data_IF_576013920428
#
_entry.id   IF_576013920428
#
_cell.length_a   1.000
_cell.length_b   1.000
_cell.length_c   1.000
_cell.angle_alpha   90.00
_cell.angle_beta   90.00
_cell.angle_gamma   90.00
#
_symmetry.space_group_name_H-M   'P 1'
#
loop_
_entity.id
_entity.type
_entity.pdbx_description
1 polymer ?
#
# COMPACT_ATOMS: atom_id res chain seq x y z
N UNK A 1 0.40 16.78 -2.34
CA UNK A 1 0.78 16.17 -3.37
C UNK A 1 -0.18 17.04 -4.74
N UNK A 2 -1.38 16.76 -4.34
CA UNK A 2 -2.35 18.03 -5.31
C UNK A 2 -1.53 19.25 -6.14
N UNK A 3 -1.64 20.58 -5.01
CA UNK A 3 -0.94 21.43 -5.38
C UNK A 3 0.47 21.27 -6.26
N UNK A 4 1.19 20.17 -6.37
CA UNK A 4 2.27 20.10 -6.86
C UNK A 4 1.77 19.49 -8.00
N UNK A 5 1.38 18.48 -8.36
CA UNK A 5 0.52 17.92 -9.93
C UNK A 5 -0.51 19.19 -11.05
N UNK A 6 -1.20 20.02 -10.11
CA UNK A 6 -1.72 21.02 -10.54
C UNK A 6 -0.66 21.67 -11.13
N UNK A 7 0.50 22.35 -10.38
CA UNK A 7 1.81 22.90 -11.37
C UNK A 7 2.31 22.47 -12.61
N UNK A 8 2.39 21.03 -12.45
CA UNK A 8 2.53 20.50 -13.73
C UNK A 8 1.48 19.73 -14.51
N UNK A 9 -0.40 20.50 -14.46
CA UNK A 9 -1.20 19.82 -15.63
C UNK A 9 -1.28 18.65 -15.05
N UNK A 10 -0.65 17.95 -14.34
CA UNK A 10 -1.00 16.41 -14.29
C UNK A 10 -2.22 15.62 -13.11
N UNK A 11 -2.88 14.89 -12.90
CA UNK A 11 -3.45 14.14 -12.29
C UNK A 11 -2.53 12.88 -11.53
N UNK A 12 -2.51 12.86 -10.05
CA UNK A 12 -1.12 12.06 -9.68
C UNK A 12 -2.03 10.46 -8.77
N UNK A 13 -1.62 9.61 -9.99
CA UNK A 13 -2.20 8.66 -9.42
C UNK A 13 -1.51 8.10 -7.78
N UNK A 14 -2.32 7.68 -6.78
CA UNK A 14 -2.08 7.53 -5.48
C UNK A 14 -2.78 6.22 -4.84
N UNK A 15 -1.42 5.61 -4.10
CA UNK A 15 -2.21 4.69 -3.18
C UNK A 15 -2.48 5.16 -1.64
N UNK A 16 -3.10 4.42 -0.97
CA UNK A 16 -3.61 4.69 0.32
C UNK A 16 -3.24 3.97 1.30
N UNK A 17 -1.84 4.38 2.21
CA UNK A 17 -1.14 3.44 3.11
C UNK A 17 -2.15 3.18 4.04
N UNK A 18 -2.01 2.21 4.33
CA UNK A 18 -3.05 1.53 5.66
C UNK A 18 -2.13 0.57 6.33
N UNK A 19 -2.63 1.53 7.56
CA UNK A 19 -1.61 0.59 8.93
C UNK A 19 -2.20 -0.27 9.38
N UNK A 20 -2.08 -1.66 9.00
CA UNK A 20 -2.86 -2.94 9.60
C UNK A 20 -2.36 -3.48 10.87
N UNK A 21 -0.65 -3.14 10.73
CA UNK A 21 -0.28 -3.60 12.23
C UNK A 21 -0.14 -2.68 13.14
N UNK A 22 0.09 -2.95 14.64
CA UNK A 22 0.15 -2.40 15.54
C UNK A 22 1.24 -1.73 16.22
N UNK A 23 2.22 -1.73 14.81
CA UNK A 23 3.93 -1.29 15.67
C UNK A 23 4.01 0.11 15.07
N UNK A 24 4.62 1.11 16.02
CA UNK A 24 4.69 2.59 15.99
C UNK A 24 5.53 2.98 14.95
N UNK A 25 6.43 1.99 14.48
CA UNK A 25 7.53 2.19 13.85
C UNK A 25 7.09 2.51 12.37
N UNK A 26 5.62 2.05 12.15
CA UNK A 26 5.33 2.37 10.49
C UNK A 26 4.12 3.27 10.07
N UNK A 27 4.42 4.06 9.27
CA UNK A 27 2.85 5.17 9.16
C UNK A 27 2.36 4.42 8.55
N UNK A 28 1.15 5.84 8.39
CA UNK A 28 -0.37 4.99 7.85
C UNK A 28 -1.55 5.36 8.04
N UNK A 29 -2.73 5.59 7.51
CA UNK A 29 -3.88 5.46 8.20
C UNK A 29 -4.93 4.44 8.82
N UNK A 30 -5.39 4.51 9.53
CA UNK A 30 -5.83 3.72 10.80
C UNK A 30 -6.93 3.41 9.65
N UNK A 31 -7.92 2.07 9.95
CA UNK A 31 -8.61 1.94 9.70
C UNK A 31 -9.80 3.23 9.45
N UNK A 32 -10.41 3.23 10.68
CA UNK A 32 -10.83 4.25 11.40
C UNK A 32 -10.89 5.67 10.19
N UNK A 33 -9.55 6.17 10.05
CA UNK A 33 -9.30 7.50 9.51
C UNK A 33 -9.25 7.13 7.70
N UNK A 34 -9.39 6.02 7.30
CA UNK A 34 -10.08 5.95 5.70
C UNK A 34 -10.55 5.99 5.08
N UNK A 35 -11.65 5.66 5.55
CA UNK A 35 -13.13 6.92 5.13
C UNK A 35 -12.88 8.22 4.82
N UNK A 36 -12.46 8.85 6.08
CA UNK A 36 -12.54 10.23 5.69
C UNK A 36 -11.32 10.47 4.74
N UNK A 37 -9.85 9.75 4.57
CA UNK A 37 -9.14 10.12 3.91
C UNK A 37 -9.62 10.14 2.34
N UNK A 38 -10.14 8.98 2.35
CA UNK A 38 -10.96 8.80 0.71
C UNK A 38 -12.02 9.85 0.15
N UNK A 39 -12.86 10.19 1.35
CA UNK A 39 -13.45 11.12 1.00
C UNK A 39 -12.71 12.32 0.62
N UNK A 40 -11.97 13.05 1.55
CA UNK A 40 -11.29 14.13 1.15
C UNK A 40 -10.23 13.85 -0.20
N UNK A 41 -9.98 13.03 -0.61
CA UNK A 41 -9.57 12.75 -1.41
C UNK A 41 -10.22 12.79 -2.92
N UNK A 42 -11.06 12.88 -2.84
CA UNK A 42 -12.30 13.12 -4.22
C UNK A 42 -12.64 14.63 -3.95
N UNK A 43 -11.80 15.43 -3.14
CA UNK A 43 -12.26 16.71 -2.85
C UNK A 43 -10.99 17.57 -3.92
N UNK A 44 -9.51 17.00 -4.30
CA UNK A 44 -8.71 17.29 -4.90
C UNK A 44 -8.81 16.94 -6.13
N UNK A 45 -8.72 17.78 -7.03
CA UNK A 45 -8.50 18.31 -8.27
C UNK A 45 -7.50 16.78 -9.26
N UNK A 46 -6.30 17.46 -9.00
CA UNK A 46 -5.24 16.80 -9.36
C UNK A 46 -4.17 15.55 -8.41
N UNK A 47 -5.45 14.29 -7.93
CA UNK A 47 -5.22 13.79 -6.95
C UNK A 47 -6.13 12.24 -7.53
N UNK A 48 -5.76 11.44 -8.12
CA UNK A 48 -6.70 9.95 -8.29
C UNK A 48 -6.40 8.51 -7.52
N UNK A 49 -6.96 8.75 -6.85
CA UNK A 49 -7.00 7.25 -5.68
C UNK A 49 -6.93 6.14 -6.19
N UNK A 50 -6.23 5.11 -6.98
CA UNK A 50 -6.16 3.81 -7.72
C UNK A 50 -6.07 2.62 -6.96
N UNK A 51 -5.74 2.81 -5.51
CA UNK A 51 -5.74 1.59 -4.40
C UNK A 51 -5.00 1.81 -3.14
N UNK A 52 -4.65 0.88 -2.72
CA UNK A 52 -4.92 0.27 -1.10
C UNK A 52 -3.19 0.04 -1.37
N UNK A 53 -2.35 0.49 -0.02
CA UNK A 53 -0.88 -0.40 0.42
C UNK A 53 -0.75 -0.71 1.78
N UNK A 54 0.13 -1.95 1.64
CA UNK A 54 0.20 -2.47 2.85
C UNK A 54 2.11 -2.44 3.22
N UNK A 55 2.25 -2.33 4.64
CA UNK A 55 3.99 -3.12 4.95
C UNK A 55 3.64 -3.47 6.12
N UNK A 56 3.38 -4.64 6.12
CA UNK A 56 3.57 -5.92 7.36
C UNK A 56 4.70 -5.43 7.86
N UNK A 57 4.68 -6.21 9.28
CA UNK A 57 6.12 -6.52 10.02
C UNK A 57 7.16 -7.20 9.30
N UNK A 58 8.33 -7.46 9.35
CA UNK A 58 8.69 -8.63 9.48
C UNK A 58 8.74 -9.74 9.73
N UNK A 59 8.47 -10.79 8.89
CA UNK A 59 8.82 -11.99 9.54
C UNK A 59 9.72 -12.83 8.44
N UNK A 60 10.50 -13.65 9.10
CA UNK A 60 11.05 -14.70 8.66
C UNK A 60 10.51 -15.83 8.24
N UNK A 61 8.97 -15.78 8.39
CA UNK A 61 8.01 -16.87 7.61
C UNK A 61 7.22 -16.03 7.05
N UNK A 62 6.90 -15.93 5.19
CA UNK A 62 5.85 -15.28 4.80
C UNK A 62 4.81 -15.41 5.29
N UNK A 63 4.61 -16.80 5.56
CA UNK A 63 2.89 -16.78 5.93
C UNK A 63 2.62 -15.88 6.98
N UNK A 64 3.10 -15.64 7.98
CA UNK A 64 2.56 -14.56 8.82
C UNK A 64 2.32 -13.26 8.31
N UNK A 65 2.52 -12.74 7.53
CA UNK A 65 2.17 -11.79 6.60
C UNK A 65 1.15 -11.81 5.75
N UNK A 66 0.80 -13.18 5.82
CA UNK A 66 -0.78 -13.42 5.14
C UNK A 66 -2.01 -12.95 5.70
N UNK A 67 -2.20 -12.37 6.78
CA UNK A 67 -3.34 -12.23 7.56
C UNK A 67 -3.49 -10.59 7.22
N UNK A 68 -2.54 -9.46 7.30
CA UNK A 68 -2.22 -8.09 6.42
C UNK A 68 -3.11 -8.00 5.72
N UNK A 69 -2.09 -9.05 4.40
CA UNK A 69 -2.92 -8.94 2.74
C UNK A 69 -4.00 -9.07 2.88
N UNK A 70 -4.80 -10.22 3.56
CA UNK A 70 -5.66 -10.72 3.23
C UNK A 70 -6.74 -9.45 4.07
N UNK A 71 -6.82 -8.99 4.96
CA UNK A 71 -7.20 -7.79 5.51
C UNK A 71 -6.86 -6.22 5.06
N UNK A 72 -5.87 -6.13 3.77
CA UNK A 72 -6.10 -5.07 2.63
C UNK A 72 -6.66 -5.30 1.78
N UNK A 73 -7.12 -6.96 1.42
CA UNK A 73 -8.40 -7.15 0.30
C UNK A 73 -9.50 -7.13 0.83
N UNK A 74 -9.89 -7.32 2.09
CA UNK A 74 -11.18 -7.08 2.30
C UNK A 74 -11.58 -5.64 2.59
N UNK A 75 -10.89 -4.83 3.02
CA UNK A 75 -10.84 -3.14 2.96
C UNK A 75 -11.25 -2.97 1.66
N UNK A 76 -10.31 -3.67 0.70
CA UNK A 76 -10.59 -3.06 -0.65
C UNK A 76 -11.98 -2.94 -1.67
N UNK A 77 -12.41 -4.40 -0.96
CA UNK A 77 -13.61 -4.66 -1.52
C UNK A 77 -14.33 -3.72 -0.62
N UNK A 78 -14.59 -3.35 0.21
CA UNK A 78 -15.09 -1.71 0.36
C UNK A 78 -15.35 -0.58 -0.69
N UNK A 79 -14.18 -0.31 -1.02
CA UNK A 79 -13.80 0.79 -2.33
C UNK A 79 -13.58 0.22 -3.30
N UNK A 80 -13.64 -0.54 -3.86
CA UNK A 80 -12.77 -1.02 -5.29
C UNK A 80 -12.40 -0.84 -6.28
N UNK A 81 -11.29 -0.52 -5.19
CA UNK A 81 -9.52 0.30 -6.09
C UNK A 81 -9.29 -0.77 -6.76
N UNK A 82 -8.55 -0.16 -8.04
CA UNK A 82 -8.18 -1.57 -9.15
C UNK A 82 -6.99 -2.47 -8.51
N UNK A 83 -6.02 -1.04 -7.55
CA UNK A 83 -4.38 -1.32 -7.30
C UNK A 83 -4.42 -1.80 -5.88
N UNK A 84 -3.56 -2.92 -5.53
CA UNK A 84 -3.52 -3.32 -3.84
C UNK A 84 -1.80 -3.74 -4.01
N UNK A 85 -1.31 -2.94 -3.05
CA UNK A 85 0.36 -2.61 -3.26
C UNK A 85 0.50 -3.29 -1.80
N UNK A 86 1.28 -4.54 -2.21
CA UNK A 86 1.57 -5.90 -1.02
C UNK A 86 2.55 -6.79 -1.52
N UNK A 87 3.09 -7.12 -0.35
CA UNK A 87 4.23 -7.59 -1.05
C UNK A 87 5.50 -7.15 -1.19
N UNK A 88 7.20 -7.94 -0.43
CA UNK A 88 8.24 -7.40 -0.85
C UNK A 88 9.10 -8.77 -1.00
N UNK A 89 10.27 -8.42 -1.18
CA UNK A 89 11.15 -9.86 -1.80
C UNK A 89 10.81 -11.05 -0.69
N UNK A 90 10.94 -10.69 0.27
CA UNK A 90 10.43 -12.11 1.51
C UNK A 90 8.91 -12.80 1.16
N UNK A 91 7.89 -11.50 0.91
CA UNK A 91 6.43 -11.93 1.26
C UNK A 91 5.48 -11.84 0.00
N UNK A 92 6.12 -11.84 -1.46
CA UNK A 92 5.75 -11.46 -2.47
C UNK A 92 4.19 -12.86 -3.15
N UNK A 93 5.11 -13.88 -2.97
CA UNK A 93 4.44 -15.01 -3.30
C UNK A 93 3.00 -15.20 -2.18
N UNK A 94 2.92 -14.84 -1.32
CA UNK A 94 2.09 -14.90 -0.46
C UNK A 94 0.99 -13.60 -0.55
N UNK A 95 1.66 -12.53 -1.03
CA UNK A 95 0.87 -11.59 -1.39
C UNK A 95 0.12 -11.76 -2.54
N UNK A 96 0.61 -12.00 -3.77
CA UNK A 96 -0.31 -12.73 -5.15
C UNK A 96 -1.46 -13.45 -4.89
N UNK A 97 -1.04 -14.43 -3.93
CA UNK A 97 -2.08 -15.14 -3.98
C UNK A 97 -3.59 -14.47 -2.96
N UNK A 98 -3.08 -13.56 -2.22
CA UNK A 98 -4.14 -13.23 -1.70
C UNK A 98 -4.89 -11.75 -2.56
N UNK A 99 -4.25 -11.78 -3.79
CA UNK A 99 -4.76 -10.80 -4.60
C UNK A 99 -4.01 -9.61 -4.79
N UNK A 100 -2.65 -9.41 -4.97
CA UNK A 100 -1.91 -8.17 -4.66
C UNK A 100 -1.62 -7.47 -6.36
N UNK A 101 -1.32 -6.90 -6.59
CA UNK A 101 -1.50 -6.15 -8.03
C UNK A 101 -0.27 -5.86 -8.57
N UNK A 102 0.49 -4.83 -7.26
CA UNK A 102 1.76 -4.73 -7.49
C UNK A 102 2.59 -4.51 -6.02
N UNK A 103 3.42 -5.74 -6.81
CA UNK A 103 4.84 -6.39 -5.81
C UNK A 103 5.62 -5.46 -5.81
N UNK A 104 6.78 -5.30 -4.54
CA UNK A 104 7.77 -4.55 -4.61
C UNK A 104 9.29 -5.28 -4.37
N UNK A 105 9.31 -5.49 -4.99
CA UNK A 105 10.63 -6.63 -5.43
C UNK A 105 11.97 -5.88 -5.40
N UNK A 106 12.89 -5.48 -4.60
CA UNK A 106 14.36 -5.01 -4.36
C UNK A 106 15.55 -6.13 -4.45
N UNK A 107 15.87 -6.51 -2.87
CA UNK A 107 17.00 -7.42 -3.43
C UNK A 107 16.95 -8.45 -4.36
N UNK A 108 15.68 -9.37 -4.06
CA UNK A 108 15.98 -10.22 -5.05
C UNK A 108 15.98 -10.21 -6.47
N UNK A 109 16.24 -8.62 -7.05
CA UNK A 109 16.36 -8.19 -8.39
C UNK A 109 18.01 -7.26 -8.34
N UNK A 110 18.31 -7.00 -7.13
CA UNK A 110 19.41 -5.84 -7.31
C UNK A 110 20.62 -6.05 -6.13
N UNK A 111 20.61 -7.89 -5.56
CA UNK A 111 20.83 -8.05 -4.14
C UNK A 111 20.81 -7.26 -2.93
N UNK A 112 22.20 -7.57 -2.01
CA UNK A 112 22.04 -6.76 -0.87
C UNK A 112 22.47 -4.98 -1.10
N UNK A 113 21.55 -4.42 -0.10
CA UNK A 113 22.09 -2.49 -0.27
C UNK A 113 23.54 -2.38 0.30
N UNK A 114 24.40 -2.10 -0.49
CA UNK A 114 25.80 -1.56 0.38
C UNK A 114 25.69 -0.31 1.29
N UNK A 115 26.02 -0.34 2.40
CA UNK A 115 25.71 0.44 3.27
C UNK A 115 27.54 1.37 3.47
N UNK A 116 28.12 1.21 2.78
CA UNK A 116 29.17 2.11 3.12
C UNK A 116 28.68 3.69 3.26
#
# INVERSE_FOLDING_TARGET
IDRQAGKYGTAQKVLLQVKLAPEETKSGISKKGLDELVKKSRELSNIEVVGLMTVPPYFDEPERARPFFRRLRELNDIYGFPELSMGMTGDFEVAVEEGATLVRVGTAIFGERDYE
#
